data_IF_068267709005
#
_entry.id   IF_068267709005
#
_cell.length_a   1.000
_cell.length_b   1.000
_cell.length_c   1.000
_cell.angle_alpha   90.00
_cell.angle_beta   90.00
_cell.angle_gamma   90.00
#
_symmetry.space_group_name_H-M   'P 1'
#
loop_
_entity.id
_entity.type
_entity.pdbx_description
1 polymer ?
#
# COMPACT_ATOMS: atom_id res chain seq x y z
N UNK A 1 -38.93 15.95 16.44
CA UNK A 1 -38.63 15.49 14.47
C UNK A 1 -37.02 15.42 14.81
N UNK A 2 -36.22 14.10 14.85
CA UNK A 2 -35.48 13.74 14.94
C UNK A 2 -34.32 14.15 13.72
N UNK A 3 -33.13 14.68 13.64
CA UNK A 3 -32.10 14.67 12.35
C UNK A 3 -31.42 13.64 12.75
N UNK A 4 -31.41 12.81 12.24
CA UNK A 4 -30.13 11.49 13.26
C UNK A 4 -29.33 11.48 11.86
N UNK A 5 -28.38 12.04 11.51
CA UNK A 5 -27.09 12.53 10.73
C UNK A 5 -26.39 10.59 10.59
N UNK A 6 -26.70 9.94 10.26
CA UNK A 6 -26.27 8.67 10.12
C UNK A 6 -24.81 8.77 9.84
N UNK A 7 -23.54 8.57 10.74
CA UNK A 7 -22.18 8.77 10.50
C UNK A 7 -21.69 7.97 9.06
N UNK A 8 -20.33 9.20 8.81
CA UNK A 8 -20.41 9.01 7.06
C UNK A 8 -19.82 7.41 7.06
N UNK A 9 -19.67 6.70 7.94
CA UNK A 9 -19.05 4.97 7.83
C UNK A 9 -20.47 4.11 7.30
N UNK A 10 -21.47 4.81 7.95
CA UNK A 10 -22.67 3.44 6.88
C UNK A 10 -23.34 3.89 5.61
N UNK A 11 -22.60 4.56 4.68
CA UNK A 11 -22.84 4.49 3.00
C UNK A 11 -22.52 3.75 2.68
N UNK A 12 -22.34 2.24 2.57
CA UNK A 12 -22.04 0.97 1.84
C UNK A 12 -22.92 0.33 1.72
N UNK A 13 -24.15 0.67 1.65
CA UNK A 13 -25.24 -0.22 1.23
C UNK A 13 -25.04 -0.53 -0.09
N UNK A 14 -23.99 -1.61 -0.62
CA UNK A 14 -23.90 -2.00 -1.39
C UNK A 14 -23.02 -2.85 -2.25
N UNK A 15 -21.96 -2.53 -1.11
CA UNK A 15 -20.50 -3.34 -2.05
C UNK A 15 -19.79 -4.48 -0.87
N UNK A 16 -19.77 -5.60 -0.95
CA UNK A 16 -19.27 -6.46 -0.58
C UNK A 16 -17.95 -7.05 -0.46
N UNK A 17 -17.33 -6.33 -0.82
CA UNK A 17 -15.85 -6.78 -0.72
C UNK A 17 -15.04 -5.65 -0.62
N UNK A 18 -15.05 -4.92 0.60
CA UNK A 18 -14.28 -3.36 0.95
C UNK A 18 -13.37 -4.12 1.26
N UNK A 19 -12.13 -3.10 1.02
CA UNK A 19 -11.00 -2.85 1.83
C UNK A 19 -10.78 -1.77 2.80
N UNK A 20 -10.17 -1.26 4.04
CA UNK A 20 -8.54 -2.97 4.19
C UNK A 20 -9.69 -3.90 4.83
N UNK A 21 -8.95 -4.97 5.52
CA UNK A 21 -9.82 -6.07 6.31
C UNK A 21 -8.68 -6.56 7.23
N UNK A 22 -9.01 -7.00 8.63
CA UNK A 22 -8.79 -8.22 9.27
C UNK A 22 -7.96 -9.24 8.93
N UNK A 23 -6.68 -9.45 8.98
CA UNK A 23 -5.97 -10.39 8.41
C UNK A 23 -6.16 -11.37 9.79
N UNK A 24 -7.18 -12.00 9.64
CA UNK A 24 -7.07 -13.02 10.79
C UNK A 24 -7.92 -14.68 10.21
N UNK A 25 -6.74 -15.05 10.39
CA UNK A 25 -7.25 -16.33 9.41
C UNK A 25 -6.71 -16.52 7.88
N UNK A 26 -5.97 -17.75 7.60
CA UNK A 26 -5.85 -17.63 6.26
C UNK A 26 -6.15 -19.20 5.27
N UNK A 27 -6.19 -19.35 4.31
CA UNK A 27 -5.59 -20.77 3.85
C UNK A 27 -4.34 -20.99 3.02
N UNK A 28 -3.91 -21.84 3.51
CA UNK A 28 -2.58 -22.01 2.84
C UNK A 28 -2.88 -22.44 1.38
N UNK A 29 -2.21 -21.81 0.90
CA UNK A 29 -2.36 -21.86 -0.57
C UNK A 29 -0.66 -21.84 -1.30
N UNK A 30 -0.41 -23.31 -1.95
CA UNK A 30 0.82 -22.97 -2.83
C UNK A 30 0.07 -22.15 -4.19
N UNK A 31 0.71 -21.09 -4.52
CA UNK A 31 -0.01 -19.99 -5.73
C UNK A 31 1.27 -20.87 -6.89
N UNK A 32 1.98 -21.75 -7.16
CA UNK A 32 2.85 -21.82 -7.96
C UNK A 32 2.77 -21.07 -9.60
N UNK A 33 2.32 -20.80 -10.64
CA UNK A 33 2.91 -20.18 -11.60
C UNK A 33 1.45 -18.71 -11.51
N UNK A 34 0.88 -18.87 -10.42
CA UNK A 34 -0.15 -17.50 -10.51
C UNK A 34 0.81 -16.94 -8.98
N UNK A 35 1.85 -17.20 -8.83
CA UNK A 35 2.23 -16.06 -7.27
C UNK A 35 2.85 -15.24 -8.00
N UNK A 36 3.59 -13.51 -7.02
CA UNK A 36 3.47 -11.93 -7.16
C UNK A 36 5.33 -12.49 -7.55
N UNK A 37 5.41 -11.81 -8.76
CA UNK A 37 6.65 -11.69 -9.29
C UNK A 37 7.00 -9.94 -9.45
N UNK A 38 7.64 -9.65 -8.65
CA UNK A 38 7.89 -7.88 -8.75
C UNK A 38 8.90 -7.62 -9.91
N UNK A 39 8.41 -6.96 -11.04
CA UNK A 39 9.94 -6.37 -11.94
C UNK A 39 10.38 -4.97 -11.65
N UNK A 40 10.30 -4.24 -11.02
CA UNK A 40 10.53 -2.99 -10.66
C UNK A 40 11.94 -2.58 -11.26
N UNK A 41 12.74 -1.67 -11.49
CA UNK A 41 13.57 -1.29 -11.87
C UNK A 41 14.30 0.09 -10.80
N UNK A 42 15.61 0.04 -11.05
CA UNK A 42 16.28 1.24 -9.96
C UNK A 42 15.72 2.15 -10.27
N UNK A 43 15.88 2.53 -11.52
CA UNK A 43 15.74 4.02 -12.13
C UNK A 43 14.03 4.35 -12.45
N UNK A 44 13.25 4.51 -11.66
CA UNK A 44 11.74 5.36 -11.40
C UNK A 44 11.75 6.78 -11.04
N UNK A 45 11.78 7.22 -11.98
CA UNK A 45 11.09 8.73 -11.56
C UNK A 45 9.87 8.98 -11.48
N UNK A 46 9.55 9.72 -10.18
CA UNK A 46 7.93 10.14 -9.97
C UNK A 46 7.86 11.16 -9.42
N UNK A 47 6.45 11.89 -9.54
CA UNK A 47 5.94 13.08 -8.87
C UNK A 47 5.69 13.17 -7.85
N UNK A 48 6.06 13.77 -6.28
CA UNK A 48 5.30 14.06 -4.90
C UNK A 48 4.18 15.05 -5.62
N UNK A 49 2.77 14.71 -5.06
CA UNK A 49 1.75 15.37 -5.32
C UNK A 49 1.64 15.51 -4.03
N UNK A 50 1.13 16.73 -3.43
CA UNK A 50 0.11 17.19 -2.65
C UNK A 50 -1.22 17.32 -2.51
N UNK A 51 -1.71 16.06 -2.25
CA UNK A 51 -3.06 15.51 -2.35
C UNK A 51 -4.01 16.04 -1.31
N UNK A 52 -3.55 16.54 -0.11
CA UNK A 52 -3.66 16.21 1.02
C UNK A 52 -4.24 15.17 2.03
N UNK A 53 -3.65 14.11 1.13
CA UNK A 53 -3.76 12.85 1.67
C UNK A 53 -2.35 12.42 2.26
N UNK A 54 -1.96 12.81 1.91
CA UNK A 54 -0.03 12.97 2.43
C UNK A 54 1.32 12.96 1.76
N UNK A 55 2.11 11.45 1.94
CA UNK A 55 3.23 11.31 0.95
C UNK A 55 2.65 10.50 -0.15
N UNK A 56 2.26 11.35 -1.42
CA UNK A 56 1.65 10.47 -2.40
C UNK A 56 2.59 10.62 -3.74
N UNK A 57 3.01 9.25 -4.10
CA UNK A 57 3.78 9.94 -5.71
C UNK A 57 3.40 8.99 -6.92
N UNK A 58 3.25 10.01 -7.75
CA UNK A 58 2.75 9.40 -8.78
C UNK A 58 3.96 8.74 -9.92
N UNK A 59 3.98 8.01 -10.48
CA UNK A 59 5.21 7.69 -11.55
C UNK A 59 5.06 7.77 -12.85
N UNK A 60 5.72 8.51 -14.06
CA UNK A 60 5.88 8.54 -15.10
C UNK A 60 5.74 7.41 -16.02
N UNK A 61 4.69 6.84 -16.46
CA UNK A 61 4.45 5.24 -17.20
C UNK A 61 5.51 4.59 -17.62
N UNK A 62 6.10 3.62 -17.27
CA UNK A 62 7.14 2.78 -17.92
C UNK A 62 7.09 1.16 -17.83
N UNK A 63 6.90 1.23 -19.29
CA UNK A 63 6.74 -0.61 -19.11
C UNK A 63 7.21 -1.53 -18.68
N UNK A 64 8.41 -1.29 -18.32
CA UNK A 64 9.68 -1.88 -17.16
C UNK A 64 9.18 -1.89 -15.90
N UNK A 65 8.20 -1.21 -15.16
CA UNK A 65 8.36 -0.99 -13.50
C UNK A 65 6.48 -1.88 -13.56
N UNK A 66 6.57 -2.97 -13.29
CA UNK A 66 5.44 -3.80 -13.07
C UNK A 66 5.56 -4.69 -12.19
N UNK A 67 4.15 -5.11 -11.70
CA UNK A 67 4.31 -7.19 -11.13
C UNK A 67 3.80 -7.75 -12.28
N UNK A 68 3.85 -9.46 -11.88
CA UNK A 68 2.99 -10.40 -12.32
C UNK A 68 2.36 -11.00 -11.29
N UNK A 69 1.01 -11.38 -11.38
CA UNK A 69 0.55 -11.56 -10.58
C UNK A 69 -0.73 -12.71 -11.18
N UNK A 70 -1.25 -13.79 -10.69
CA UNK A 70 -2.25 -14.80 -11.85
C UNK A 70 -2.12 -14.45 -13.07
N UNK A 71 -0.47 -14.73 -13.40
CA UNK A 71 -0.11 -14.66 -14.87
C UNK A 71 -0.68 -13.42 -15.63
N UNK A 72 -1.15 -12.18 -14.71
CA UNK A 72 -1.49 -11.28 -15.06
C UNK A 72 -0.39 -9.85 -15.47
N UNK A 73 -0.07 -8.92 -16.35
CA UNK A 73 1.08 -7.71 -15.52
C UNK A 73 0.12 -6.69 -15.31
N UNK A 74 0.84 -6.02 -13.98
CA UNK A 74 0.04 -4.45 -13.85
C UNK A 74 1.04 -3.84 -13.64
N UNK A 75 1.16 -2.91 -14.27
CA UNK A 75 2.11 -1.69 -14.45
C UNK A 75 2.18 -0.68 -13.21
N UNK A 76 3.26 -0.47 -12.41
CA UNK A 76 3.42 0.72 -11.75
C UNK A 76 2.88 1.99 -12.01
N UNK A 77 1.86 2.39 -11.08
CA UNK A 77 0.81 3.64 -11.47
C UNK A 77 1.63 4.62 -10.45
N UNK A 78 1.61 4.14 -8.64
CA UNK A 78 1.95 5.47 -7.55
C UNK A 78 1.80 4.54 -6.60
N UNK A 79 2.37 5.22 -5.86
CA UNK A 79 2.75 4.44 -4.10
C UNK A 79 2.62 5.91 -2.97
N UNK A 80 1.73 5.70 -2.20
CA UNK A 80 1.46 6.47 -1.36
C UNK A 80 1.23 5.57 0.87
N UNK A 81 1.53 6.09 1.59
CA UNK A 81 1.79 5.94 3.03
C UNK A 81 0.43 6.35 3.62
N UNK A 82 0.09 4.89 4.40
CA UNK A 82 -0.91 5.42 5.83
C UNK A 82 -0.55 5.23 7.01
N UNK A 83 -0.94 6.42 7.78
CA UNK A 83 -0.18 6.37 8.97
C UNK A 83 -2.00 6.21 10.12
N UNK A 84 -2.03 5.51 10.89
CA UNK A 84 -1.68 4.02 11.35
C UNK A 84 -2.13 3.39 9.87
N UNK A 85 -1.23 1.73 10.17
CA UNK A 85 -1.68 0.99 8.96
C UNK A 85 -2.93 1.12 9.12
N UNK A 86 -3.68 0.19 7.70
CA UNK A 86 -5.45 0.70 7.18
C UNK A 86 -5.51 -1.18 7.80
N UNK A 87 -4.95 -2.11 6.59
CA UNK A 87 -5.10 -3.54 7.78
C UNK A 87 -4.52 -4.24 8.64
N UNK A 88 -4.94 -4.89 9.22
CA UNK A 88 -4.90 -5.27 10.92
C UNK A 88 -4.32 -6.63 10.43
N UNK A 89 -3.59 -7.53 11.61
CA UNK A 89 -3.29 -8.72 11.82
C UNK A 89 -3.30 -8.99 12.57
N UNK A 90 -4.26 -9.88 12.68
CA UNK A 90 -4.95 -10.72 14.53
C UNK A 90 -5.82 -9.94 15.29
N UNK A 91 -6.27 -8.87 14.48
CA UNK A 91 -6.76 -7.50 15.18
C UNK A 91 -6.02 -6.45 15.60
N UNK A 92 -4.53 -6.71 15.06
CA UNK A 92 -3.58 -5.44 15.91
C UNK A 92 -3.43 -4.92 14.78
N UNK A 93 -3.35 -3.51 14.75
CA UNK A 93 -3.37 -2.43 13.78
C UNK A 93 -1.41 -2.21 13.55
N UNK A 94 -0.66 -2.23 12.83
CA UNK A 94 0.72 -2.03 12.71
C UNK A 94 0.62 -0.09 12.50
N UNK A 95 1.98 0.26 12.48
CA UNK A 95 2.89 1.42 12.58
C UNK A 95 2.61 2.38 12.03
N UNK A 96 2.68 2.08 10.49
CA UNK A 96 2.40 2.66 9.05
C UNK A 96 2.22 1.58 8.29
N UNK A 97 1.86 1.54 6.87
CA UNK A 97 1.20 1.47 5.81
C UNK A 97 1.59 1.71 4.37
N UNK A 98 2.43 1.18 3.53
CA UNK A 98 2.53 1.65 1.97
C UNK A 98 1.88 0.85 1.22
N UNK A 99 1.10 1.61 0.05
CA UNK A 99 0.32 1.00 -0.96
C UNK A 99 1.54 1.24 -1.99
N UNK A 100 2.12 -0.06 -2.64
CA UNK A 100 2.18 0.37 -4.23
C UNK A 100 1.14 -0.06 -5.36
N UNK A 101 0.84 1.11 -5.98
CA UNK A 101 -0.13 0.37 -6.74
C UNK A 101 0.05 0.18 -8.21
N UNK A 102 -0.85 -0.78 -8.78
CA UNK A 102 -0.40 -1.63 -10.07
C UNK A 102 -1.80 -1.66 -10.87
N UNK A 103 -1.43 -1.11 -12.12
CA UNK A 103 -3.06 -1.14 -13.30
C UNK A 103 -2.50 -2.40 -14.30
N UNK A 104 -3.56 -3.19 -14.56
CA UNK A 104 -3.44 -3.79 -15.77
C UNK A 104 -3.97 -3.14 -16.61
N UNK A 105 -3.30 -2.57 -17.58
CA UNK A 105 -3.73 -1.52 -18.93
C UNK A 105 -4.56 -2.06 -19.94
N UNK A 106 -4.77 -3.73 -19.85
CA UNK A 106 -6.02 -4.44 -20.67
C UNK A 106 -7.35 -4.34 -20.51
N UNK A 107 -7.79 -4.34 -19.17
CA UNK A 107 -8.70 -4.77 -18.14
C UNK A 107 -9.51 -3.24 -17.15
N UNK A 108 -7.90 -2.49 -16.50
CA UNK A 108 -8.36 -1.41 -15.84
C UNK A 108 -8.03 -2.17 -14.16
N UNK A 109 -8.17 -3.17 -14.30
CA UNK A 109 -8.04 -3.83 -12.69
C UNK A 109 -6.56 -3.51 -11.93
N UNK A 110 -6.75 -3.82 -11.01
CA UNK A 110 -5.61 -3.17 -10.01
C UNK A 110 -5.09 -4.35 -9.12
N UNK A 111 -3.67 -3.90 -8.98
CA UNK A 111 -3.00 -4.72 -8.27
C UNK A 111 -2.46 -3.55 -6.58
N UNK A 112 -2.53 -4.56 -5.68
CA UNK A 112 -2.03 -3.40 -4.91
C UNK A 112 -0.83 -4.80 -4.13
N UNK A 113 -0.20 -3.78 -3.58
CA UNK A 113 1.33 -4.30 -2.72
C UNK A 113 1.15 -3.37 -1.50
N UNK A 114 0.74 -4.33 -0.55
CA UNK A 114 0.32 -3.51 0.40
C UNK A 114 2.06 -3.91 1.29
N UNK A 115 2.85 -2.85 2.46
CA UNK A 115 3.73 -3.53 2.77
C UNK A 115 3.68 -2.58 4.30
N UNK A 116 3.47 -3.41 5.02
CA UNK A 116 3.83 -2.90 6.72
C UNK A 116 5.37 -1.99 7.17
N UNK A 117 5.33 -1.19 7.30
CA UNK A 117 6.53 -0.04 7.78
C UNK A 117 6.81 0.09 9.54
N UNK A 118 7.40 -0.60 10.22
CA UNK A 118 7.94 -0.96 11.41
C UNK A 118 9.03 0.49 11.85
N UNK A 119 9.22 0.55 13.32
CA UNK A 119 10.43 1.36 13.45
C UNK A 119 11.63 0.21 14.24
N UNK A 120 12.63 -0.05 13.98
CA UNK A 120 13.77 -0.71 14.61
C UNK A 120 14.70 0.15 15.29
N UNK A 121 15.03 -0.07 16.10
CA UNK A 121 16.67 0.73 16.76
C UNK A 121 17.97 0.35 16.03
N UNK A 122 17.72 -1.03 15.44
CA UNK A 122 18.77 -2.01 14.39
C UNK A 122 18.67 -1.76 13.46
N UNK A 123 17.69 -0.91 12.86
CA UNK A 123 17.84 -1.21 11.37
C UNK A 123 19.01 0.18 11.13
N UNK A 124 19.59 0.21 9.66
CA UNK A 124 19.92 1.32 8.99
C UNK A 124 19.23 1.66 7.89
N UNK A 125 19.45 2.96 7.38
CA UNK A 125 18.67 3.70 6.18
C UNK A 125 19.69 3.11 4.98
N UNK A 126 19.26 2.67 4.27
CA UNK A 126 19.98 2.78 3.10
C UNK A 126 20.44 4.08 2.05
N UNK A 127 21.43 4.49 1.70
CA UNK A 127 21.22 6.05 1.27
C UNK A 127 19.99 6.36 0.20
N UNK A 128 19.43 5.03 -0.24
CA UNK A 128 18.35 5.09 -1.12
C UNK A 128 17.39 6.09 -0.33
N UNK A 129 16.98 4.77 0.53
CA UNK A 129 15.99 5.77 1.38
C UNK A 129 15.87 6.80 2.35
N UNK A 130 17.38 7.16 2.41
CA UNK A 130 17.36 8.67 3.39
C UNK A 130 17.47 9.71 1.88
N UNK A 131 17.48 9.63 0.52
CA UNK A 131 17.27 10.14 -0.34
C UNK A 131 16.39 10.60 -0.91
N UNK A 132 15.37 9.17 -0.29
CA UNK A 132 13.92 9.49 -1.25
C UNK A 132 12.97 10.61 -0.59
N UNK A 133 12.87 9.79 1.58
CA UNK A 133 12.65 10.58 2.21
C UNK A 133 13.17 12.05 2.41
N UNK A 134 14.36 12.76 2.28
CA UNK A 134 14.82 13.81 2.29
C UNK A 134 14.05 14.32 0.88
N UNK A 135 13.97 14.00 -0.34
CA UNK A 135 13.05 14.30 -1.19
C UNK A 135 11.03 14.74 -0.82
N UNK A 136 11.07 13.83 -0.04
CA UNK A 136 9.39 13.81 0.39
C UNK A 136 9.51 15.09 1.54
N UNK A 137 10.40 15.22 1.92
CA UNK A 137 10.24 16.47 3.55
C UNK A 137 10.37 17.70 2.41
N UNK A 138 11.69 17.96 1.17
CA UNK A 138 12.13 19.22 0.26
C UNK A 138 10.67 19.30 -0.16
N UNK A 139 9.73 18.65 -0.55
CA UNK A 139 8.06 18.76 -1.56
C UNK A 139 7.06 19.26 -0.90
N UNK A 140 7.17 19.43 0.26
CA UNK A 140 6.22 19.62 1.70
C UNK A 140 6.17 20.80 2.23
N UNK A 141 5.27 21.54 1.31
CA UNK A 141 5.51 23.28 1.49
C UNK A 141 5.43 24.69 0.24
N UNK A 142 5.96 23.87 -0.65
CA UNK A 142 6.10 24.20 -1.69
C UNK A 142 4.73 24.71 -2.82
N UNK A 143 3.45 23.51 -2.68
CA UNK A 143 2.28 23.54 -3.18
C UNK A 143 3.02 23.35 -4.75
N UNK A 144 3.91 22.18 -5.02
CA UNK A 144 4.62 21.88 -5.78
C UNK A 144 5.08 20.66 -6.33
N UNK A 145 4.20 20.13 -7.44
CA UNK A 145 4.82 18.98 -7.93
C UNK A 145 6.46 18.75 -7.89
N UNK A 146 7.11 18.29 -7.43
CA UNK A 146 8.46 17.75 -7.46
C UNK A 146 8.90 16.79 -7.53
N UNK A 147 9.34 16.69 -8.90
CA UNK A 147 9.98 15.20 -9.83
C UNK A 147 11.23 15.11 -8.48
N UNK A 148 10.99 13.87 -7.96
CA UNK A 148 12.06 13.18 -6.79
C UNK A 148 12.66 12.41 -7.53
N UNK A 149 13.71 11.35 -7.71
CA UNK A 149 13.98 10.05 -7.91
C UNK A 149 13.71 9.21 -6.91
N UNK A 150 12.29 8.49 -6.97
CA UNK A 150 11.93 7.56 -5.95
C UNK A 150 11.72 6.22 -6.75
N UNK A 151 12.33 5.60 -5.55
CA UNK A 151 11.95 4.01 -5.93
C UNK A 151 11.02 3.53 -5.40
N UNK A 152 10.45 2.11 -5.12
CA UNK A 152 9.49 1.42 -4.68
C UNK A 152 10.18 -0.11 -3.84
N UNK A 153 11.50 0.01 -4.19
CA UNK A 153 12.22 -1.08 -4.13
C UNK A 153 12.91 -0.85 -2.82
N UNK A 154 13.22 0.35 -2.13
CA UNK A 154 13.77 0.93 -1.18
C UNK A 154 12.89 0.51 0.22
N UNK A 155 11.54 0.32 -0.17
CA UNK A 155 10.69 -0.07 0.88
C UNK A 155 10.04 -1.49 1.01
N UNK A 156 10.87 -2.50 0.19
CA UNK A 156 10.58 -4.04 0.48
C UNK A 156 11.13 -4.20 1.46
N UNK A 157 10.54 -5.13 2.29
CA UNK A 157 11.30 -6.27 3.35
C UNK A 157 12.52 -7.25 2.73
N UNK A 158 13.25 -7.48 3.60
CA UNK A 158 14.12 -8.79 2.82
C UNK A 158 13.25 -10.08 2.22
N UNK A 159 12.38 -9.83 2.95
CA UNK A 159 11.70 -11.07 2.60
C UNK A 159 10.27 -10.95 2.15
N UNK A 160 9.95 -11.01 0.58
CA UNK A 160 8.89 -11.24 -0.26
C UNK A 160 8.20 -12.16 -0.73
N UNK A 161 8.83 -13.42 -0.51
CA UNK A 161 8.51 -14.69 -1.25
C UNK A 161 6.87 -15.28 -0.44
N UNK A 162 6.62 -14.12 1.39
CA UNK A 162 5.79 -14.56 2.41
C UNK A 162 4.61 -13.59 2.08
N UNK A 163 3.27 -13.87 1.53
CA UNK A 163 2.13 -12.40 1.69
C UNK A 163 1.08 -13.23 2.05
N UNK A 164 0.19 -12.41 2.26
CA UNK A 164 -0.85 -12.91 2.21
C UNK A 164 -1.99 -12.17 0.24
N UNK A 165 -3.09 -12.62 0.22
CA UNK A 165 -3.60 -12.34 -1.29
C UNK A 165 -5.34 -12.43 -0.57
N UNK A 166 -6.42 -11.65 -1.26
CA UNK A 166 -7.74 -11.56 -1.05
C UNK A 166 -7.87 -10.68 -2.31
N UNK A 167 -9.06 -10.60 -2.92
CA UNK A 167 -9.73 -9.23 -3.73
C UNK A 167 -10.37 -8.33 -2.90
N UNK A 168 -10.51 -7.33 -2.88
CA UNK A 168 -11.23 -6.43 -2.53
C UNK A 168 -11.36 -5.00 -3.15
N UNK A 169 -11.18 -3.88 -2.25
CA UNK A 169 -11.66 -2.42 -2.96
C UNK A 169 -10.15 -1.60 -2.68
N UNK A 170 -10.37 -0.43 -4.03
CA UNK A 170 -9.36 1.02 -2.76
C UNK A 170 -9.71 1.22 -1.32
N UNK A 171 -9.25 1.88 -0.70
CA UNK A 171 -9.80 2.35 0.38
C UNK A 171 -9.63 3.59 0.69
N UNK A 172 -9.73 4.70 -0.75
CA UNK A 172 -9.81 5.64 -0.79
C UNK A 172 -11.19 5.80 -1.82
N UNK A 173 -11.91 7.03 -1.51
CA UNK A 173 -13.05 6.79 -2.59
C UNK A 173 -12.28 7.06 -4.39
N UNK A 174 -13.14 6.50 -5.00
CA UNK A 174 -14.73 5.65 -4.75
C UNK A 174 -15.00 4.61 -4.23
N UNK A 175 -13.72 3.93 -3.49
CA UNK A 175 -13.85 2.36 -3.08
C UNK A 175 -14.39 1.36 -4.38
N UNK A 176 -13.73 1.38 -5.55
CA UNK A 176 -14.04 0.28 -6.18
C UNK A 176 -13.52 -0.78 -5.92
N UNK A 177 -14.25 -1.92 -6.11
CA UNK A 177 -14.39 -3.59 -5.72
C UNK A 177 -13.58 -3.66 -7.18
N UNK A 178 -12.19 -3.91 -7.38
CA UNK A 178 -11.35 -4.14 -8.54
C UNK A 178 -10.06 -4.50 -7.99
N UNK A 179 -9.70 -4.77 -6.70
CA UNK A 179 -8.03 -4.68 -6.41
C UNK A 179 -8.24 -6.11 -5.98
N UNK A 180 -6.67 -6.78 -6.75
CA UNK A 180 -6.32 -7.66 -6.21
C UNK A 180 -5.43 -7.20 -5.02
N UNK A 181 -5.47 -8.01 -3.80
CA UNK A 181 -4.68 -7.63 -2.78
C UNK A 181 -3.37 -8.61 -2.28
N UNK A 182 -1.93 -7.98 -2.28
CA UNK A 182 -0.94 -8.83 -1.83
C UNK A 182 -0.42 -7.71 -1.06
N UNK A 183 -0.32 -8.78 0.50
CA UNK A 183 0.07 -7.99 1.74
C UNK A 183 1.35 -8.48 2.44
N UNK A 184 2.38 -8.03 2.32
CA UNK A 184 3.78 -8.73 2.39
C UNK A 184 3.89 -9.23 4.02
N UNK A 185 3.68 -10.44 4.29
CA UNK A 185 3.79 -10.77 5.58
C UNK A 185 5.35 -9.94 6.44
N UNK A 186 6.46 -9.77 6.13
CA UNK A 186 7.63 -9.02 6.23
C UNK A 186 7.31 -7.74 6.17
N UNK A 187 7.37 -6.83 7.71
CA UNK A 187 7.87 -6.28 7.43
C UNK A 187 9.08 -5.20 6.94
N UNK A 188 8.64 -4.20 6.52
CA UNK A 188 9.91 -3.27 6.44
C UNK A 188 10.45 -2.44 7.56
N UNK A 189 11.31 -2.69 7.99
CA UNK A 189 11.81 -2.25 8.72
C UNK A 189 12.45 -0.62 8.66
N UNK A 190 12.80 0.12 9.26
CA UNK A 190 13.49 1.75 9.08
C UNK A 190 13.62 1.70 10.48
N UNK A 191 14.88 2.67 10.69
CA UNK A 191 15.12 3.79 11.91
C UNK A 191 13.98 4.41 11.91
N UNK A 192 13.94 4.18 14.28
CA UNK A 192 13.06 4.81 14.32
C UNK A 192 13.04 6.33 14.13
N UNK A 193 14.32 7.01 14.17
CA UNK A 193 14.37 8.52 14.18
C UNK A 193 13.57 8.85 12.61
N UNK A 194 13.89 8.40 11.84
CA UNK A 194 13.37 8.20 10.07
C UNK A 194 11.61 8.12 9.97
N UNK A 195 11.00 7.12 10.77
CA UNK A 195 9.86 6.94 10.78
C UNK A 195 9.31 8.30 11.47
N UNK A 196 9.87 8.11 12.39
CA UNK A 196 9.71 9.75 13.34
C UNK A 196 9.08 11.72 12.65
N UNK A 197 10.15 11.52 11.51
CA UNK A 197 10.72 12.73 10.26
C UNK A 197 9.14 12.22 9.39
N UNK A 198 9.01 11.08 9.13
CA UNK A 198 7.81 10.84 8.08
C UNK A 198 6.49 11.37 8.86
N UNK A 199 6.04 11.21 10.00
CA UNK A 199 5.06 11.20 10.47
C UNK A 199 4.09 12.57 10.95
N UNK A 200 4.87 13.49 10.68
CA UNK A 200 3.62 14.86 10.52
C UNK A 200 3.43 15.24 9.25
N UNK A 201 3.71 14.54 7.75
CA UNK A 201 3.04 14.27 6.76
C UNK A 201 2.07 13.24 6.34
N UNK A 202 1.92 12.58 7.59
CA UNK A 202 0.61 11.54 7.58
C UNK A 202 -0.44 11.76 7.76
N UNK A 203 -1.33 13.33 7.44
CA UNK A 203 -2.42 13.81 8.04
C UNK A 203 -3.28 12.79 8.48
N UNK A 204 -3.80 12.20 7.42
CA UNK A 204 -5.26 11.68 7.13
C UNK A 204 -5.26 10.13 8.01
N UNK A 205 -6.07 9.97 9.10
CA UNK A 205 -6.25 8.49 9.63
C UNK A 205 -6.60 7.48 8.51
N UNK A 206 -6.16 6.43 8.42
CA UNK A 206 -5.90 5.29 8.54
C UNK A 206 -8.05 4.88 7.97
N UNK A 207 -8.13 4.37 7.13
CA UNK A 207 -9.60 3.29 7.17
C UNK A 207 -9.61 1.96 7.97
N UNK A 208 -10.69 1.84 8.68
CA UNK A 208 -10.72 1.13 9.52
C UNK A 208 -11.11 -0.43 8.70
N UNK A 209 -10.84 -1.34 9.69
CA UNK A 209 -10.97 -3.36 8.75
C UNK A 209 -12.49 -2.96 8.28
N UNK A 210 -12.85 -3.14 7.21
CA UNK A 210 -14.34 -3.73 6.74
C UNK A 210 -14.64 -5.41 6.84
N UNK A 211 -15.32 -5.57 6.62
CA UNK A 211 -15.90 -7.74 6.90
C UNK A 211 -15.79 -7.87 5.93
N UNK A 212 -14.82 -9.28 5.89
CA UNK A 212 -14.29 -9.95 5.46
C UNK A 212 -15.92 -10.57 4.49
N UNK A 213 -17.10 -10.80 4.78
CA UNK A 213 -17.81 -11.39 4.02
C UNK A 213 -17.76 -12.61 3.79
N UNK A 214 -18.02 -13.30 2.49
CA UNK A 214 -17.92 -14.80 1.79
C UNK A 214 -16.84 -14.73 0.68
N UNK A 215 -15.69 -13.49 1.62
CA UNK A 215 -14.10 -13.57 0.48
C UNK A 215 -13.23 -14.62 1.62
N UNK A 216 -12.22 -15.34 0.97
CA UNK A 216 -10.73 -15.94 1.70
C UNK A 216 -9.73 -14.92 1.34
N UNK A 217 -9.06 -15.35 2.63
CA UNK A 217 -7.64 -14.68 2.28
C UNK A 217 -6.72 -15.58 2.81
N UNK A 218 -5.84 -15.61 1.14
CA UNK A 218 -5.40 -17.09 1.07
C UNK A 218 -3.72 -16.52 1.47
N UNK A 219 -2.94 -17.50 2.08
CA UNK A 219 -1.74 -17.19 2.28
C UNK A 219 -0.40 -18.51 1.72
N UNK A 220 0.40 -17.96 1.44
CA UNK A 220 1.93 -19.27 1.25
C UNK A 220 2.95 -19.51 2.44
N UNK A 221 2.45 -19.36 3.53
CA UNK A 221 3.36 -19.43 4.64
C UNK A 221 2.45 -19.99 6.43
N UNK A 222 2.93 -20.41 7.06
CA UNK A 222 2.18 -21.20 7.80
C UNK A 222 2.08 -19.98 9.29
#
# INVERSE_FOLDING_TARGET
MGNSQTPFWENLVGNAQQSPINLNGHYLTDFGKDKLSIKWKKSATGTIEDDGHGIHVKFVADHRQYIELDRKRFHLVEFHFHHPSEHWVGGSQQTMELHVVHQNVDDGTRAVLGIFIEPNGEAESTPGLVAQMQGFYASQGDGSNSIIPTNPLEWLPGNRDEYYRYEGSLTTPKYDENVSWVILREPKTIPKAELSKLMPYLKKPARFPQPLNRRFVLANFK
#
